data_IF_095273612024
#
_entry.id   IF_095273612024
#
_cell.length_a   1.000
_cell.length_b   1.000
_cell.length_c   1.000
_cell.angle_alpha   90.00
_cell.angle_beta   90.00
_cell.angle_gamma   90.00
#
_symmetry.space_group_name_H-M   'P 1'
#
loop_
_entity.id
_entity.type
_entity.pdbx_description
1 polymer ?
#
# COMPACT_ATOMS: atom_id res chain seq x y z
N UNK A 1 -0.10 45.65 -26.67
CA UNK A 1 -0.95 44.71 -26.24
C UNK A 1 -0.19 43.89 -25.81
N UNK A 2 0.47 44.07 -24.36
CA UNK A 2 0.73 42.87 -23.73
C UNK A 2 0.36 42.35 -23.11
N UNK A 3 -0.38 41.63 -23.19
CA UNK A 3 -1.76 40.44 -22.26
C UNK A 3 -0.34 40.05 -21.49
N UNK A 4 -0.57 40.21 -20.24
CA UNK A 4 0.01 39.89 -19.08
C UNK A 4 -0.62 38.50 -18.22
N UNK A 5 -1.13 37.66 -19.51
CA UNK A 5 -2.34 36.09 -19.14
C UNK A 5 -0.98 35.25 -18.31
N UNK A 6 -1.68 35.31 -17.04
CA UNK A 6 -0.76 34.39 -16.35
C UNK A 6 -0.99 32.79 -17.12
N UNK A 7 0.06 31.99 -16.80
CA UNK A 7 0.17 30.85 -17.57
C UNK A 7 -1.17 29.85 -17.12
N UNK A 8 -1.20 28.94 -18.30
CA UNK A 8 -2.98 28.37 -17.56
C UNK A 8 -2.46 27.34 -16.60
N UNK A 9 -3.82 26.50 -16.14
CA UNK A 9 -3.14 26.08 -14.67
C UNK A 9 -2.73 24.55 -15.13
N UNK A 10 -2.88 24.35 -16.66
CA UNK A 10 -2.77 22.62 -16.68
C UNK A 10 -1.17 22.72 -17.04
N UNK A 11 -0.31 24.00 -17.76
CA UNK A 11 0.72 24.01 -17.76
C UNK A 11 1.78 23.48 -16.68
N UNK A 12 1.15 23.78 -15.72
CA UNK A 12 2.20 23.43 -14.14
C UNK A 12 2.17 21.77 -14.04
N UNK A 13 3.40 21.36 -14.23
CA UNK A 13 3.57 19.71 -13.85
C UNK A 13 3.15 19.50 -12.25
N UNK A 14 2.85 20.66 -11.21
CA UNK A 14 2.54 20.42 -10.18
C UNK A 14 0.88 19.73 -10.10
N UNK A 15 0.06 20.57 -10.61
CA UNK A 15 -1.05 20.22 -11.08
C UNK A 15 -1.18 18.63 -11.13
N UNK A 16 -0.55 18.10 -12.20
CA UNK A 16 -0.62 16.86 -12.74
C UNK A 16 -0.15 15.44 -11.69
N UNK A 17 0.92 15.98 -10.94
CA UNK A 17 1.26 15.35 -9.94
C UNK A 17 0.54 15.07 -8.55
N UNK A 18 -0.28 16.51 -8.38
CA UNK A 18 -1.51 16.26 -7.54
C UNK A 18 -2.65 15.66 -7.95
N UNK A 19 -3.34 15.48 -8.80
CA UNK A 19 -4.00 15.03 -9.59
C UNK A 19 -4.19 13.51 -9.63
N UNK A 20 -3.11 13.19 -10.47
CA UNK A 20 -2.68 11.46 -10.62
C UNK A 20 -2.28 10.98 -8.95
N UNK A 21 -1.52 11.76 -8.29
CA UNK A 21 -1.50 11.16 -6.91
C UNK A 21 -2.77 11.02 -6.12
N UNK A 22 -3.52 11.82 -6.22
CA UNK A 22 -5.44 12.09 -5.11
C UNK A 22 -5.93 10.85 -5.81
N UNK A 23 -5.51 11.01 -7.26
CA UNK A 23 -6.78 9.67 -7.73
C UNK A 23 -6.24 8.41 -7.76
N UNK A 24 -4.67 8.23 -7.43
CA UNK A 24 -3.98 6.84 -6.93
C UNK A 24 -4.34 6.27 -5.47
N UNK A 25 -4.54 7.45 -4.67
CA UNK A 25 -4.54 7.65 -3.22
C UNK A 25 -5.91 7.45 -3.03
N UNK A 26 -6.90 7.83 -3.76
CA UNK A 26 -8.44 7.14 -3.40
C UNK A 26 -8.62 6.33 -4.05
N UNK A 27 -8.31 5.68 -5.12
CA UNK A 27 -8.24 4.21 -5.49
C UNK A 27 -7.70 3.09 -4.38
N UNK A 28 -6.58 3.25 -4.09
CA UNK A 28 -6.05 2.78 -2.84
C UNK A 28 -6.91 2.11 -1.45
N UNK A 29 -6.98 3.50 -0.96
CA UNK A 29 -8.15 4.03 0.34
C UNK A 29 -9.14 3.57 0.01
N UNK A 30 -10.03 3.06 -1.24
CA UNK A 30 -11.14 2.60 -1.64
C UNK A 30 -11.39 1.31 -2.14
N UNK A 31 -10.01 0.86 -2.09
CA UNK A 31 -9.62 -0.51 -2.30
C UNK A 31 -9.21 -1.10 -1.32
N UNK A 32 -8.21 -0.72 -0.35
CA UNK A 32 -6.82 -1.17 0.87
C UNK A 32 -8.00 -2.46 1.49
N UNK A 33 -8.98 -1.80 1.85
CA UNK A 33 -9.78 -3.28 2.54
C UNK A 33 -9.75 -4.66 1.75
N UNK A 34 -10.23 -4.51 0.51
CA UNK A 34 -10.34 -5.33 0.15
C UNK A 34 -9.20 -6.36 -0.62
N UNK A 35 -7.57 -5.29 -0.87
CA UNK A 35 -7.12 -6.26 -0.77
C UNK A 35 -6.01 -6.22 -0.12
N UNK A 36 -6.33 -6.07 1.32
CA UNK A 36 -5.76 -6.70 2.73
C UNK A 36 -6.20 -8.47 2.94
N UNK A 37 -7.22 -8.39 2.73
CA UNK A 37 -8.04 -9.63 3.08
C UNK A 37 -7.24 -10.62 2.13
N UNK A 38 -7.05 -10.55 0.75
CA UNK A 38 -6.50 -11.12 -0.44
C UNK A 38 -5.00 -11.86 -0.14
N UNK A 39 -4.26 -10.38 0.16
CA UNK A 39 -2.90 -10.20 0.84
C UNK A 39 -2.87 -11.38 1.90
N UNK A 40 -3.24 -11.19 2.75
CA UNK A 40 -3.18 -12.27 3.90
C UNK A 40 -3.53 -13.23 3.45
N UNK A 41 -3.95 -13.80 2.33
CA UNK A 41 -4.62 -15.19 1.95
C UNK A 41 -3.33 -15.62 1.40
N UNK A 42 -2.64 -15.32 0.89
CA UNK A 42 -1.82 -15.46 -0.63
C UNK A 42 -0.39 -15.82 0.92
N UNK A 43 0.08 -14.77 1.86
CA UNK A 43 1.01 -14.74 2.13
C UNK A 43 0.88 -16.06 3.44
N UNK A 44 0.05 -16.36 4.27
CA UNK A 44 -0.43 -17.31 4.89
C UNK A 44 -0.52 -18.18 4.17
N UNK A 45 -0.64 -18.84 3.35
CA UNK A 45 -0.69 -19.73 1.91
C UNK A 45 1.50 -20.29 1.77
N UNK A 46 1.90 -19.03 1.96
CA UNK A 46 3.34 -19.15 1.66
C UNK A 46 3.60 -19.51 2.56
N UNK A 47 3.47 -19.36 3.85
CA UNK A 47 3.84 -19.04 5.36
C UNK A 47 3.93 -20.85 5.51
N UNK A 48 2.57 -21.16 5.36
CA UNK A 48 2.30 -22.59 5.45
C UNK A 48 3.21 -23.82 4.88
N UNK A 49 3.20 -23.02 3.62
CA UNK A 49 4.53 -23.88 2.92
C UNK A 49 5.85 -24.13 3.14
N UNK A 50 6.28 -22.93 3.56
CA UNK A 50 7.76 -22.60 3.92
C UNK A 50 7.65 -23.10 5.18
N UNK A 51 6.66 -22.84 6.32
CA UNK A 51 7.16 -24.07 7.52
C UNK A 51 6.73 -25.53 7.28
N UNK A 52 6.94 -26.13 6.74
CA UNK A 52 6.67 -27.28 6.28
C UNK A 52 7.99 -27.88 5.61
N UNK A 53 8.60 -27.00 4.79
CA UNK A 53 9.37 -26.97 3.49
C UNK A 53 11.05 -26.62 5.09
N UNK A 54 10.96 -25.21 5.85
CA UNK A 54 11.99 -25.47 6.75
C UNK A 54 12.06 -26.29 8.38
N UNK A 55 10.96 -27.14 7.50
CA UNK A 55 10.88 -28.14 9.08
C UNK A 55 10.67 -27.63 10.67
N UNK A 56 10.26 -26.17 10.55
CA UNK A 56 9.87 -25.60 11.57
C UNK A 56 8.34 -26.14 12.12
N UNK A 57 7.34 -26.44 11.03
CA UNK A 57 6.32 -27.75 11.32
C UNK A 57 6.69 -28.89 11.50
N UNK A 58 6.90 -29.02 12.51
CA UNK A 58 6.78 -30.64 13.10
C UNK A 58 5.38 -31.25 13.05
N UNK A 59 4.77 -32.39 12.17
CA UNK A 59 3.42 -32.54 12.11
C UNK A 59 3.54 -33.90 12.72
N UNK A 60 3.58 -34.29 14.19
CA UNK A 60 3.34 -35.10 15.03
C UNK A 60 1.97 -35.84 14.93
N UNK A 61 2.10 -37.40 14.31
CA UNK A 61 0.71 -37.93 14.50
C UNK A 61 1.19 -38.96 15.79
N UNK A 62 -0.06 -38.65 17.01
CA UNK A 62 -0.49 -39.09 17.49
C UNK A 62 -0.93 -40.52 17.56
N UNK A 63 -0.88 -41.28 18.95
CA UNK A 63 -1.26 -42.80 18.52
C UNK A 63 -2.72 -42.63 18.23
N UNK A 64 -3.11 -42.17 18.31
CA UNK A 64 -4.44 -42.45 17.48
C UNK A 64 -4.91 -42.23 16.09
N UNK A 65 -3.40 -42.05 15.89
CA UNK A 65 -3.26 -41.66 14.05
C UNK A 65 -4.04 -40.11 13.90
N UNK A 66 -4.08 -39.28 14.74
CA UNK A 66 -4.19 -38.16 14.67
C UNK A 66 -3.00 -37.02 14.39
N UNK A 67 -3.22 -36.45 13.13
CA UNK A 67 -2.31 -35.66 12.59
C UNK A 67 -2.36 -34.19 13.57
N UNK A 68 -1.18 -33.83 14.57
CA UNK A 68 -1.93 -32.53 14.96
C UNK A 68 -0.03 -31.57 15.15
N UNK A 69 -0.32 -30.17 14.27
CA UNK A 69 0.56 -29.28 13.87
C UNK A 69 1.14 -29.21 15.74
N UNK A 70 2.08 -29.52 15.87
CA UNK A 70 2.88 -28.55 17.06
C UNK A 70 3.81 -27.64 16.84
N UNK A 71 3.51 -26.58 17.47
CA UNK A 71 4.57 -25.13 17.46
C UNK A 71 3.87 -24.58 15.95
N UNK A 72 2.84 -24.68 15.89
CA UNK A 72 2.63 -23.75 14.43
C UNK A 72 2.59 -21.93 14.56
N UNK A 73 3.62 -21.73 13.65
CA UNK A 73 4.05 -20.33 13.22
C UNK A 73 2.81 -19.21 13.46
N UNK A 74 3.24 -17.98 14.13
CA UNK A 74 2.01 -17.15 14.05
C UNK A 74 1.77 -16.58 12.41
N UNK A 75 0.80 -16.90 11.90
CA UNK A 75 0.61 -16.53 10.29
C UNK A 75 0.07 -15.37 10.08
N UNK A 76 0.04 -14.71 8.83
CA UNK A 76 -0.01 -13.26 8.42
C UNK A 76 -1.88 -13.22 8.51
N UNK A 77 -2.20 -12.24 9.02
CA UNK A 77 -3.64 -11.99 9.07
C UNK A 77 -3.87 -10.80 8.56
N UNK A 78 -5.42 -10.44 7.99
CA UNK A 78 -5.76 -9.44 7.47
C UNK A 78 -4.98 -8.04 7.88
N UNK A 79 -4.58 -8.41 9.17
CA UNK A 79 -4.01 -6.56 9.61
C UNK A 79 -2.98 -7.36 10.32
N UNK A 80 -2.05 -8.26 9.72
CA UNK A 80 -0.45 -8.55 10.08
C UNK A 80 -0.23 -8.41 8.73
N UNK A 81 -0.35 -8.29 7.82
CA UNK A 81 0.75 -8.56 6.75
C UNK A 81 2.03 -8.09 6.86
N UNK A 82 2.69 -9.09 5.84
CA UNK A 82 4.62 -8.47 6.30
C UNK A 82 4.60 -7.28 4.99
N UNK A 83 4.00 -7.34 4.14
CA UNK A 83 3.99 -6.14 2.91
C UNK A 83 2.95 -5.58 2.93
N UNK A 84 2.60 -4.57 4.08
CA UNK A 84 1.40 -3.62 3.91
C UNK A 84 1.39 -2.86 2.98
N UNK A 85 0.09 -2.32 2.76
CA UNK A 85 -0.47 -1.12 1.72
C UNK A 85 0.32 0.08 2.16
N UNK A 86 0.08 0.38 3.63
CA UNK A 86 0.49 1.82 4.18
C UNK A 86 1.14 2.43 3.84
N UNK A 87 2.48 1.87 3.38
CA UNK A 87 3.98 2.66 3.08
C UNK A 87 3.87 3.03 1.29
N UNK A 88 2.95 2.82 0.42
CA UNK A 88 2.64 3.33 -0.92
C UNK A 88 1.19 4.58 -0.42
N UNK A 89 0.93 4.27 0.43
CA UNK A 89 -0.47 5.73 0.67
C UNK A 89 0.11 6.70 1.38
N UNK A 90 0.87 6.44 2.70
CA UNK A 90 2.33 7.52 2.92
C UNK A 90 2.73 8.22 1.80
N UNK A 91 3.38 7.38 0.56
CA UNK A 91 4.23 8.36 -0.24
C UNK A 91 3.47 8.42 -1.22
N UNK A 92 1.82 8.09 -1.69
CA UNK A 92 1.21 8.97 -2.53
C UNK A 92 0.81 9.96 -1.52
N UNK A 93 0.49 10.05 -0.20
CA UNK A 93 0.15 11.54 0.37
C UNK A 93 1.04 12.83 0.54
N UNK A 94 1.91 12.17 0.51
CA UNK A 94 3.59 13.27 0.65
C UNK A 94 3.45 13.81 -0.83
N UNK A 95 3.57 13.31 -1.77
CA UNK A 95 3.71 13.96 -3.49
C UNK A 95 2.47 14.30 -3.37
N UNK A 96 1.48 14.26 -3.41
CA UNK A 96 0.02 15.11 -3.09
C UNK A 96 0.30 15.97 -2.51
N UNK A 97 0.41 16.14 -1.29
CA UNK A 97 0.70 17.27 -0.40
C UNK A 97 1.56 18.42 -0.98
N UNK A 98 2.85 17.89 -1.22
CA UNK A 98 3.69 18.63 -1.46
C UNK A 98 3.75 19.03 -3.23
N UNK A 99 2.52 18.31 -3.93
CA UNK A 99 2.85 19.17 -5.19
C UNK A 99 1.76 20.10 -5.01
N UNK A 100 0.52 19.76 -4.15
CA UNK A 100 -0.67 20.93 -3.76
C UNK A 100 0.47 21.87 -3.78
N UNK A 101 1.26 21.81 -2.51
CA UNK A 101 2.07 22.84 -1.88
C UNK A 101 2.99 23.33 -3.05
N UNK A 102 3.26 23.27 -3.54
CA UNK A 102 4.55 23.70 -5.01
C UNK A 102 3.37 24.49 -5.96
N UNK A 103 2.10 23.95 -5.98
CA UNK A 103 1.25 24.28 -6.80
C UNK A 103 0.91 26.12 -6.19
N UNK A 104 0.92 25.61 -5.19
CA UNK A 104 0.04 26.96 -4.36
C UNK A 104 1.32 28.11 -4.37
N UNK A 105 2.25 27.85 -4.32
CA UNK A 105 3.69 28.76 -4.47
C UNK A 105 4.14 29.07 -5.36
N UNK A 106 3.89 28.10 -6.58
CA UNK A 106 3.82 29.02 -8.02
C UNK A 106 2.55 29.81 -8.53
N UNK A 107 1.53 29.93 -7.80
CA UNK A 107 0.33 30.51 -7.87
C UNK A 107 0.38 31.82 -6.75
N UNK A 108 0.99 31.75 -5.89
CA UNK A 108 1.37 33.15 -4.90
C UNK A 108 2.40 33.90 -4.83
N UNK A 109 3.39 32.87 -5.65
CA UNK A 109 5.10 33.81 -5.61
C UNK A 109 4.76 35.00 -6.47
N UNK A 110 5.41 35.90 -6.85
CA UNK A 110 5.36 37.19 -7.48
C UNK A 110 6.17 36.68 -8.54
N UNK A 111 5.11 37.26 -9.38
CA UNK A 111 5.65 37.53 -11.03
C UNK A 111 7.03 37.99 -11.51
#
# INVERSE_FOLDING_TARGET
>A
MTDNAKPPLTDSPWLWFALFSAVGLSALLATGGKFGKRQAGIERKYQARSAVASGELQVETDATGTKAAAGAPEYSAPNSTIIPLWPLEILLAVVCAGSVAMLLRQRMGPA
#
